data_IF_989202019056
#
_entry.id   IF_989202019056
#
_cell.length_a   1.000
_cell.length_b   1.000
_cell.length_c   1.000
_cell.angle_alpha   90.00
_cell.angle_beta   90.00
_cell.angle_gamma   90.00
#
_symmetry.space_group_name_H-M   'P 1'
#
loop_
_entity.id
_entity.type
_entity.pdbx_description
1 polymer ?
#
# COMPACT_ATOMS: atom_id res chain seq x y z
N UNK A 1 12.27 -17.07 -0.41
CA UNK A 1 11.09 -16.02 -0.85
C UNK A 1 11.60 -15.22 -1.36
N UNK A 2 11.24 -14.84 -2.78
CA UNK A 2 11.53 -12.95 -3.60
C UNK A 2 10.53 -12.19 -2.47
N UNK A 3 12.13 -11.45 -1.95
CA UNK A 3 11.08 -9.98 -1.43
C UNK A 3 11.29 -8.75 -2.68
N UNK A 4 10.31 -8.10 -2.33
CA UNK A 4 9.87 -6.97 -2.71
C UNK A 4 11.14 -6.07 -3.11
N UNK A 5 11.86 -5.91 -4.19
CA UNK A 5 12.94 -5.04 -4.48
C UNK A 5 12.34 -3.56 -4.91
N UNK A 6 12.00 -2.63 -3.61
CA UNK A 6 11.27 -1.30 -3.78
C UNK A 6 11.98 -0.38 -4.57
N UNK A 7 13.14 -0.03 -4.72
CA UNK A 7 14.45 0.28 -5.31
C UNK A 7 14.28 0.51 -7.21
N UNK A 8 13.84 -0.65 -7.36
CA UNK A 8 13.79 -1.39 -8.63
C UNK A 8 12.16 -1.03 -8.96
N UNK A 9 11.15 -1.09 -8.05
CA UNK A 9 9.97 -0.12 -8.17
C UNK A 9 10.34 0.91 -8.18
N UNK A 10 10.79 1.76 -7.79
CA UNK A 10 11.14 3.08 -7.53
C UNK A 10 11.46 3.15 -9.17
N UNK A 11 12.41 2.92 -9.73
CA UNK A 11 13.10 2.78 -11.12
C UNK A 11 11.39 2.74 -12.55
N UNK A 12 11.29 1.92 -12.37
CA UNK A 12 10.09 1.43 -13.15
C UNK A 12 8.87 2.01 -12.52
N UNK A 13 8.53 3.10 -11.84
CA UNK A 13 7.67 3.99 -11.36
C UNK A 13 7.99 4.98 -12.25
N UNK A 14 9.07 5.59 -12.04
CA UNK A 14 10.24 6.51 -12.92
C UNK A 14 9.49 6.64 -14.33
N UNK A 15 10.04 5.90 -15.09
CA UNK A 15 10.12 5.00 -16.53
C UNK A 15 8.49 4.92 -16.68
N UNK A 16 7.72 4.11 -15.80
CA UNK A 16 6.23 4.18 -16.40
C UNK A 16 5.23 5.48 -16.65
N UNK A 17 5.98 6.98 -15.37
CA UNK A 17 5.39 8.13 -15.41
C UNK A 17 6.07 8.61 -16.33
N UNK A 18 7.30 8.37 -16.82
CA UNK A 18 8.02 9.69 -17.32
C UNK A 18 8.54 10.94 -16.11
N UNK A 19 8.74 10.60 -15.86
CA UNK A 19 9.36 11.60 -14.46
C UNK A 19 10.84 11.79 -14.02
N UNK A 20 11.18 12.67 -14.14
CA UNK A 20 12.70 12.85 -13.80
C UNK A 20 13.33 12.61 -12.51
N UNK A 21 14.67 12.00 -12.14
CA UNK A 21 15.20 11.95 -10.76
C UNK A 21 15.07 13.56 -10.20
N UNK A 22 15.32 14.62 -11.01
CA UNK A 22 15.25 15.90 -10.45
C UNK A 22 13.37 16.36 -10.33
N UNK A 23 12.54 15.58 -10.64
CA UNK A 23 11.38 16.07 -10.14
C UNK A 23 11.22 15.45 -8.93
N UNK A 24 11.33 13.89 -8.95
CA UNK A 24 11.30 13.12 -7.42
C UNK A 24 11.87 14.45 -6.79
N UNK A 25 13.50 14.45 -6.97
CA UNK A 25 14.09 15.35 -5.55
C UNK A 25 13.28 16.72 -5.18
N UNK A 26 12.37 17.75 -6.29
CA UNK A 26 11.97 17.96 -6.18
C UNK A 26 10.46 18.19 -4.99
N UNK A 27 9.99 17.06 -5.49
CA UNK A 27 9.10 16.22 -4.22
C UNK A 27 9.09 16.28 -3.17
N UNK A 28 10.23 15.26 -3.01
CA UNK A 28 10.93 15.19 -1.66
C UNK A 28 11.33 16.13 -1.03
N UNK A 29 11.31 17.10 -1.47
CA UNK A 29 12.19 18.96 -1.13
C UNK A 29 13.51 18.48 -0.78
N UNK A 30 14.17 17.86 -1.29
CA UNK A 30 15.48 17.54 -1.59
C UNK A 30 16.70 18.30 -2.58
N UNK A 31 17.72 18.19 -2.54
CA UNK A 31 19.06 18.64 -3.91
C UNK A 31 18.44 17.44 -4.96
N UNK A 32 18.51 17.92 -5.88
CA UNK A 32 18.86 17.16 -6.88
C UNK A 32 19.72 16.33 -7.02
N UNK A 33 20.89 16.14 -6.32
CA UNK A 33 22.35 15.95 -6.52
C UNK A 33 21.93 14.76 -5.09
N UNK A 34 21.24 14.20 -4.20
CA UNK A 34 20.66 13.70 -3.08
C UNK A 34 19.88 12.73 -4.09
N UNK A 35 18.70 13.08 -4.85
CA UNK A 35 18.08 11.69 -5.76
C UNK A 35 19.27 11.49 -6.86
N UNK A 36 20.24 12.14 -7.62
CA UNK A 36 21.38 11.68 -8.20
C UNK A 36 22.19 10.58 -7.29
N UNK A 37 21.95 10.77 -6.19
CA UNK A 37 22.83 9.85 -5.31
C UNK A 37 22.08 8.33 -4.69
N UNK A 38 20.83 8.30 -4.75
CA UNK A 38 20.05 7.55 -4.37
C UNK A 38 19.90 6.53 -5.69
N UNK A 39 19.70 6.93 -6.92
CA UNK A 39 19.97 5.82 -8.17
C UNK A 39 21.32 5.71 -8.86
N UNK A 40 22.41 6.38 -8.03
CA UNK A 40 23.65 5.44 -7.95
C UNK A 40 23.71 4.59 -6.83
N UNK A 41 23.35 4.30 -5.91
CA UNK A 41 23.50 3.72 -4.64
C UNK A 41 22.56 2.75 -4.73
N UNK A 42 21.69 2.76 -5.42
CA UNK A 42 20.47 1.93 -5.51
C UNK A 42 20.04 1.86 -3.94
N UNK A 43 19.32 2.88 -3.64
CA UNK A 43 19.28 3.08 -2.39
C UNK A 43 18.28 4.68 -2.03
N UNK A 44 17.45 4.72 -1.18
CA UNK A 44 16.05 5.88 -1.03
C UNK A 44 15.80 5.59 0.44
N UNK A 45 15.75 6.39 1.10
CA UNK A 45 15.42 6.23 2.35
C UNK A 45 13.97 6.30 2.84
N UNK A 46 13.12 5.12 3.77
CA UNK A 46 11.70 4.50 3.23
C UNK A 46 10.65 6.65 3.37
N UNK A 47 11.12 7.05 4.36
CA UNK A 47 10.37 8.33 4.48
C UNK A 47 9.83 8.66 3.11
N UNK A 48 10.79 8.92 1.94
CA UNK A 48 10.59 9.44 0.77
C UNK A 48 9.72 8.61 -0.33
N UNK A 49 9.78 7.19 0.03
CA UNK A 49 9.17 6.41 -1.06
C UNK A 49 7.57 6.57 -0.55
N UNK A 50 7.16 6.79 0.05
CA UNK A 50 5.53 7.26 0.98
C UNK A 50 5.02 8.47 0.25
N UNK A 51 6.37 9.31 0.19
CA UNK A 51 5.80 10.79 -0.42
C UNK A 51 5.90 10.56 -1.85
N UNK A 52 6.46 9.32 -2.53
CA UNK A 52 6.38 9.70 -3.77
C UNK A 52 5.40 8.86 -3.99
N UNK A 53 4.47 7.71 -3.04
CA UNK A 53 4.01 6.75 -3.81
C UNK A 53 2.03 7.24 -3.39
N UNK A 54 2.03 8.69 -2.69
CA UNK A 54 0.73 9.49 -2.61
C UNK A 54 1.33 11.00 -3.17
N UNK A 55 1.92 10.95 -4.36
CA UNK A 55 2.08 11.88 -4.91
C UNK A 55 1.71 11.84 -5.92
N UNK A 56 1.41 12.61 -7.21
CA UNK A 56 0.58 12.69 -8.80
C UNK A 56 1.53 11.83 -9.84
N UNK A 57 2.87 11.59 -9.00
CA UNK A 57 4.03 10.90 -9.90
C UNK A 57 3.49 9.52 -9.01
N UNK A 58 2.56 8.79 -7.95
CA UNK A 58 2.66 7.45 -7.58
C UNK A 58 1.84 7.10 -8.53
N UNK A 59 1.43 5.30 -8.23
CA UNK A 59 0.56 4.74 -8.73
C UNK A 59 -0.01 3.14 -7.92
N UNK A 60 -1.05 2.69 -7.88
CA UNK A 60 -1.22 1.78 -7.22
C UNK A 60 -0.69 0.47 -7.08
N UNK A 61 0.24 0.04 -8.16
CA UNK A 61 1.77 -0.40 -8.57
C UNK A 61 3.15 -0.25 -7.43
N UNK A 62 3.11 0.99 -7.51
CA UNK A 62 4.09 1.37 -6.75
C UNK A 62 3.88 1.59 -5.13
N UNK A 63 3.02 1.86 -4.78
CA UNK A 63 1.75 1.79 -3.52
C UNK A 63 2.12 0.57 -3.16
N UNK A 64 1.43 -0.83 -3.72
CA UNK A 64 1.35 -1.78 -3.38
C UNK A 64 2.61 -2.45 -3.13
N UNK A 65 3.68 -2.14 -4.00
CA UNK A 65 5.26 -2.34 -3.86
C UNK A 65 5.64 -1.91 -2.30
N UNK A 66 5.41 -0.88 -1.97
CA UNK A 66 5.68 -0.41 -0.88
C UNK A 66 5.23 -0.94 0.59
N UNK A 67 3.89 -1.49 0.48
CA UNK A 67 3.19 -2.13 1.29
C UNK A 67 3.63 -3.68 1.21
N UNK A 68 3.56 -4.05 0.57
CA UNK A 68 4.59 -5.61 0.45
C UNK A 68 6.11 -5.36 0.83
N UNK A 69 7.02 -4.17 0.48
CA UNK A 69 8.20 -4.05 0.92
C UNK A 69 8.09 -3.72 2.79
N UNK A 70 7.51 -2.96 2.98
CA UNK A 70 7.57 -2.33 4.64
C UNK A 70 6.63 -3.82 5.40
N UNK A 71 6.07 -4.89 4.87
CA UNK A 71 4.86 -5.59 5.67
C UNK A 71 5.98 -6.97 5.25
N UNK A 72 7.04 -6.58 4.47
CA UNK A 72 7.96 -8.30 4.21
C UNK A 72 7.12 -9.12 3.65
N UNK A 73 5.93 -8.50 2.55
CA UNK A 73 5.28 -9.68 2.21
C UNK A 73 6.15 -10.17 0.92
N UNK A 74 5.60 -11.38 0.51
CA UNK A 74 6.15 -12.01 -1.12
C UNK A 74 5.69 -11.13 -2.73
N UNK A 75 7.13 -10.51 -3.11
CA UNK A 75 6.55 -10.58 -4.41
C UNK A 75 5.27 -10.77 -5.45
N UNK A 76 4.93 -11.97 -5.09
CA UNK A 76 3.93 -12.31 -5.82
C UNK A 76 3.03 -11.62 -5.12
N UNK A 77 2.60 -11.18 -3.97
CA UNK A 77 1.27 -10.06 -4.14
C UNK A 77 0.76 -8.81 -4.82
N UNK A 78 2.11 -8.61 -6.05
CA UNK A 78 1.79 -7.82 -6.84
C UNK A 78 1.08 -7.75 -7.80
N UNK A 79 1.38 -9.52 -7.60
CA UNK A 79 0.34 -9.91 -8.66
C UNK A 79 -1.30 -9.46 -8.74
N UNK A 80 -1.59 -8.95 -7.33
CA UNK A 80 -3.32 -9.03 -6.51
C UNK A 80 -3.76 -7.50 -7.29
N UNK A 81 -2.95 -6.28 -7.96
CA UNK A 81 -3.64 -5.83 -8.84
C UNK A 81 -4.32 -6.26 -10.38
N UNK A 82 -3.99 -7.48 -11.09
CA UNK A 82 -4.22 -7.45 -12.50
C UNK A 82 -5.52 -7.11 -12.53
N UNK A 83 -6.81 -6.79 -11.82
CA UNK A 83 -7.95 -7.08 -12.00
C UNK A 83 -9.08 -5.96 -12.11
N UNK A 84 -8.36 -4.46 -11.45
CA UNK A 84 -9.55 -3.60 -11.20
C UNK A 84 -9.72 -2.75 -12.19
N UNK A 85 -10.70 -2.37 -12.94
CA UNK A 85 -10.77 -1.57 -13.99
C UNK A 85 -11.11 0.02 -12.71
N UNK A 86 -10.62 1.11 -13.89
CA UNK A 86 -10.73 2.40 -13.36
C UNK A 86 -12.31 2.78 -12.57
N UNK A 87 -12.90 2.07 -11.88
CA UNK A 87 -13.92 2.45 -11.38
C UNK A 87 -13.94 2.18 -9.64
N UNK A 88 -13.76 3.24 -9.04
CA UNK A 88 -13.47 3.70 -7.65
C UNK A 88 -15.19 2.99 -6.61
N UNK A 89 -16.18 3.03 -7.03
CA UNK A 89 -17.45 2.48 -6.84
C UNK A 89 -17.37 0.80 -6.52
N UNK A 90 -17.06 0.50 -7.95
CA UNK A 90 -16.60 -1.41 -8.51
C UNK A 90 -15.57 -1.36 -7.30
N UNK A 91 -14.26 -0.72 -6.94
CA UNK A 91 -13.51 -1.32 -6.17
C UNK A 91 -14.07 -1.36 -4.77
N UNK A 92 -14.79 -0.17 -4.24
CA UNK A 92 -15.36 -0.30 -3.09
C UNK A 92 -16.41 -1.37 -3.04
N UNK A 93 -17.52 -1.66 -4.23
CA UNK A 93 -18.11 -3.18 -3.76
C UNK A 93 -17.36 -4.19 -4.04
N UNK A 94 -16.24 -5.03 -4.51
CA UNK A 94 -15.86 -5.71 -5.02
C UNK A 94 -14.92 -5.56 -2.87
N UNK A 95 -14.60 -4.75 -2.17
CA UNK A 95 -13.52 -4.49 -1.09
C UNK A 95 -14.93 -5.00 -0.15
N UNK A 96 -16.57 -4.86 -0.65
CA UNK A 96 -17.40 -4.85 0.74
C UNK A 96 -17.35 -6.43 0.61
N UNK A 97 -17.19 -7.52 -0.75
CA UNK A 97 -17.56 -8.53 -0.71
C UNK A 97 -16.64 -9.28 -0.12
N UNK A 98 -15.17 -9.01 -0.42
CA UNK A 98 -14.36 -9.53 0.52
C UNK A 98 -14.07 -9.20 1.87
N UNK A 99 -14.47 -8.20 2.51
CA UNK A 99 -14.96 -7.70 3.72
C UNK A 99 -15.58 -8.79 4.16
N UNK A 100 -16.64 -9.51 3.86
CA UNK A 100 -17.56 -10.23 4.39
C UNK A 100 -16.85 -11.66 4.58
N UNK A 101 -16.06 -11.81 3.57
CA UNK A 101 -14.99 -13.19 3.39
C UNK A 101 -14.21 -13.21 4.48
N UNK A 102 -13.47 -12.24 5.00
CA UNK A 102 -12.67 -12.06 6.40
C UNK A 102 -13.02 -11.46 7.27
N UNK A 103 -14.41 -11.12 7.31
CA UNK A 103 -15.11 -11.12 8.98
C UNK A 103 -15.24 -12.81 9.15
N UNK A 104 -15.38 -14.16 7.91
CA UNK A 104 -15.54 -15.66 8.17
C UNK A 104 -13.90 -15.70 8.36
N UNK A 105 -13.55 -15.55 8.08
CA UNK A 105 -11.87 -15.45 8.40
C UNK A 105 -11.48 -15.16 9.45
N UNK A 106 -11.81 -14.28 10.71
CA UNK A 106 -11.81 -13.63 11.71
C UNK A 106 -11.95 -14.32 12.62
N UNK A 107 -13.90 -15.36 12.23
CA UNK A 107 -14.53 -15.83 13.27
C UNK A 107 -13.63 -17.23 13.31
N UNK A 108 -12.88 -17.84 12.33
CA UNK A 108 -11.75 -18.84 12.09
C UNK A 108 -11.07 -18.74 13.07
N UNK A 109 -10.19 -17.84 13.00
CA UNK A 109 -8.81 -17.35 13.73
C UNK A 109 -9.16 -17.31 15.40
N UNK A 110 -10.62 -16.46 15.33
CA UNK A 110 -11.12 -16.73 16.89
C UNK A 110 -11.08 -18.23 17.65
N UNK A 111 -11.60 -18.74 16.75
CA UNK A 111 -11.50 -20.03 16.85
C UNK A 111 -10.60 -21.34 17.14
N UNK A 112 -9.98 -20.73 15.93
CA UNK A 112 -8.25 -21.51 15.87
C UNK A 112 -7.73 -21.37 17.29
N UNK A 113 -6.95 -20.14 17.53
CA UNK A 113 -6.45 -19.51 18.30
C UNK A 113 -7.16 -19.38 19.85
N UNK A 114 -8.18 -20.14 20.07
CA UNK A 114 -9.14 -20.55 21.27
C UNK A 114 -9.04 -22.14 21.38
N UNK A 115 -8.16 -22.64 21.10
CA UNK A 115 -7.17 -24.24 20.95
C UNK A 115 -6.52 -24.50 21.70
N UNK A 116 -5.93 -25.60 22.16
CA UNK A 116 -5.13 -25.57 23.10
C UNK A 116 -3.87 -25.44 22.69
N UNK A 117 -3.53 -26.57 20.88
CA UNK A 117 -2.51 -26.69 19.95
C UNK A 117 -3.16 -26.27 18.86
N UNK A 118 -3.09 -24.75 18.09
CA UNK A 118 -3.90 -24.41 17.26
C UNK A 118 -3.31 -24.94 15.89
N UNK A 119 -4.16 -25.02 15.08
CA UNK A 119 -3.30 -25.88 13.23
C UNK A 119 -2.93 -23.92 12.90
N UNK A 120 -1.55 -24.35 12.80
CA UNK A 120 -0.67 -23.35 12.19
C UNK A 120 -1.05 -23.10 10.87
N UNK A 121 -1.29 -24.29 9.78
CA UNK A 121 -1.69 -24.26 8.50
C UNK A 121 -3.05 -23.25 8.31
N UNK A 122 -3.96 -23.81 9.14
CA UNK A 122 -5.41 -23.05 8.86
C UNK A 122 -5.22 -21.48 9.60
N UNK A 123 -4.27 -20.86 10.85
CA UNK A 123 -4.02 -19.62 11.11
C UNK A 123 -3.00 -19.06 9.98
N UNK A 124 -2.36 -19.66 9.09
CA UNK A 124 -1.71 -18.68 8.24
C UNK A 124 -2.65 -18.65 7.23
N UNK A 125 -3.31 -19.40 6.43
CA UNK A 125 -4.60 -19.46 5.29
C UNK A 125 -5.22 -17.91 6.25
N UNK A 126 -6.13 -17.96 7.18
CA UNK A 126 -6.95 -17.07 7.46
C UNK A 126 -6.09 -15.75 7.71
N UNK A 127 -4.85 -16.07 8.39
CA UNK A 127 -4.31 -14.40 8.08
C UNK A 127 -4.12 -13.57 7.27
N UNK A 128 -3.77 -14.79 6.00
CA UNK A 128 -3.43 -14.10 4.52
C UNK A 128 -4.84 -13.69 3.91
N UNK A 129 -6.09 -14.27 4.27
CA UNK A 129 -7.10 -13.24 3.59
C UNK A 129 -7.25 -12.47 4.73
N UNK A 130 -7.20 -11.94 5.97
CA UNK A 130 -7.09 -10.40 6.37
C UNK A 130 -6.02 -10.05 5.78
N UNK A 131 -5.03 -9.83 5.36
CA UNK A 131 -3.50 -9.08 4.78
C UNK A 131 -4.71 -8.89 3.04
N UNK A 132 -4.70 -9.66 2.70
CA UNK A 132 -5.22 -9.67 1.14
C UNK A 132 -6.67 -8.21 1.13
N UNK A 133 -7.27 -8.49 1.77
CA UNK A 133 -8.54 -7.86 2.34
C UNK A 133 -8.45 -6.22 2.38
N UNK A 134 -7.62 -6.57 3.71
CA UNK A 134 -7.09 -5.03 4.00
C UNK A 134 -6.26 -4.22 3.46
N UNK A 135 -4.75 -5.06 2.42
CA UNK A 135 -4.45 -4.52 0.65
C UNK A 135 -5.10 -3.87 0.28
N UNK A 136 -6.53 -4.58 -0.33
CA UNK A 136 -7.12 -3.76 -1.29
C UNK A 136 -7.95 -2.89 -0.46
N UNK A 137 -8.41 -2.99 0.91
CA UNK A 137 -8.84 -1.27 1.14
C UNK A 137 -8.48 -0.09 1.10
N UNK A 138 -6.80 -0.52 1.55
CA UNK A 138 -5.74 0.49 1.57
C UNK A 138 -5.59 0.89 0.51
N UNK A 139 -5.75 0.03 -0.69
CA UNK A 139 -5.78 0.89 -1.81
C UNK A 139 -7.22 1.64 -2.91
N UNK A 140 -7.51 0.84 -2.20
CA UNK A 140 -9.20 1.61 -2.72
C UNK A 140 -9.59 2.89 -1.78
N UNK A 141 -9.38 2.60 -0.82
CA UNK A 141 -9.17 4.16 -0.11
C UNK A 141 -8.27 5.06 -0.61
N UNK A 142 -7.27 4.75 -0.89
CA UNK A 142 -5.83 5.62 -1.68
C UNK A 142 -6.12 6.27 -2.71
N UNK A 143 -7.18 5.58 -3.65
CA UNK A 143 -7.58 5.96 -5.19
C UNK A 143 -8.69 6.78 -4.92
N UNK A 144 -9.71 6.56 -3.75
CA UNK A 144 -10.89 7.72 -3.61
C UNK A 144 -10.14 8.98 -3.67
N UNK A 145 -9.24 8.83 -2.53
CA UNK A 145 -8.18 10.21 -2.00
C UNK A 145 -8.13 10.99 -3.11
N UNK A 146 -6.93 10.03 -4.10
CA UNK A 146 -6.46 11.00 -5.05
C UNK A 146 -7.30 10.90 -6.17
N UNK A 147 -8.48 10.36 -6.52
CA UNK A 147 -9.47 11.30 -7.56
C UNK A 147 -9.96 11.94 -6.69
N UNK A 148 -10.62 12.65 -5.54
CA UNK A 148 -10.90 13.59 -5.32
C UNK A 148 -10.08 14.70 -4.80
N UNK A 149 -8.60 14.93 -5.17
CA UNK A 149 -7.64 15.49 -5.34
C UNK A 149 -7.32 16.00 -3.93
N UNK A 150 -7.46 14.83 -2.99
CA UNK A 150 -7.24 14.86 -1.27
C UNK A 150 -5.90 14.51 -0.85
N UNK A 151 -5.17 15.17 -0.39
CA UNK A 151 -4.07 14.66 -0.06
C UNK A 151 -4.25 13.09 0.75
N UNK A 152 -3.36 12.10 1.18
CA UNK A 152 -4.09 10.83 2.34
C UNK A 152 -3.23 11.50 3.36
N UNK A 153 -2.13 12.38 3.29
CA UNK A 153 -1.70 13.14 4.75
C UNK A 153 -2.98 13.79 5.13
N UNK A 154 -3.21 15.11 4.72
CA UNK A 154 -4.29 15.55 4.65
C UNK A 154 -5.47 15.38 5.67
N UNK A 155 -5.97 13.96 4.80
CA UNK A 155 -7.46 13.46 5.66
C UNK A 155 -6.78 12.92 6.98
N UNK A 156 -5.42 12.31 7.19
CA UNK A 156 -5.07 11.30 8.30
C UNK A 156 -4.96 12.58 9.67
N UNK A 157 -4.39 13.98 8.76
CA UNK A 157 -4.70 14.83 9.98
C UNK A 157 -6.04 15.49 10.40
N UNK A 158 -7.15 15.95 9.53
CA UNK A 158 -8.37 16.10 9.60
C UNK A 158 -8.78 15.22 10.57
N UNK A 159 -8.84 13.73 10.41
CA UNK A 159 -9.38 13.04 11.24
C UNK A 159 -9.02 12.97 12.52
N UNK A 160 -7.26 13.23 12.98
CA UNK A 160 -7.14 13.11 14.69
C UNK A 160 -7.66 14.18 14.77
N UNK A 161 -8.02 15.38 13.84
CA UNK A 161 -8.85 17.21 15.08
C UNK A 161 -10.13 16.91 15.11
N UNK A 162 -10.93 15.95 14.26
CA UNK A 162 -12.42 15.77 14.52
C UNK A 162 -12.03 14.86 15.64
N UNK A 163 -11.23 13.91 16.08
CA UNK A 163 -11.23 12.62 17.24
C UNK A 163 -11.02 13.59 18.26
N UNK A 164 -10.08 14.41 18.39
CA UNK A 164 -9.69 15.40 19.49
C UNK A 164 -10.69 16.48 20.03
N UNK A 165 -11.44 16.28 19.26
CA UNK A 165 -12.56 17.56 19.36
C UNK A 165 -13.86 16.80 19.84
N UNK A 166 -13.90 15.80 20.19
CA UNK A 166 -15.00 14.84 20.59
C UNK A 166 -14.79 14.44 21.67
N UNK A 167 -13.32 14.31 22.18
CA UNK A 167 -12.93 13.71 23.65
C UNK A 167 -12.80 14.81 24.59
#
# INVERSE_FOLDING_TARGET
MNNVNIFQELEDLRYRKNVSQRKIAILCNVKPASAGEWFTKHHVDDKYLWIIANSEYGDDRFLLALLCYELRLPSSYLNSLRKNREDSLADLIGAQQEDSESDTAIINLMNLLSLEIPNKKEIGSNSLELFDTGLKMILSATNILKSEGISVPEALLERREVNNARA
#
